data_IF_268510687798
#
_entry.id   IF_268510687798
#
_cell.length_a   1.000
_cell.length_b   1.000
_cell.length_c   1.000
_cell.angle_alpha   90.00
_cell.angle_beta   90.00
_cell.angle_gamma   90.00
#
_symmetry.space_group_name_H-M   'P 1'
#
loop_
_entity.id
_entity.type
_entity.pdbx_description
1 polymer ?
#
# COMPACT_ATOMS: atom_id res chain seq x y z
N UNK A 1 -21.87 -1.82 -8.06
CA UNK A 1 -21.20 -0.60 -8.50
C UNK A 1 -19.92 -1.52 -9.52
N UNK A 2 -19.11 -0.44 -10.54
CA UNK A 2 -18.65 -1.31 -11.68
C UNK A 2 -17.26 -1.15 -10.72
N UNK A 3 -16.36 -2.01 -10.39
CA UNK A 3 -15.56 -2.31 -9.84
C UNK A 3 -14.20 -1.18 -10.63
N UNK A 4 -13.98 -1.64 -12.41
CA UNK A 4 -13.03 -1.15 -13.24
C UNK A 4 -13.13 0.37 -12.99
N UNK A 5 -14.63 0.98 -12.93
CA UNK A 5 -14.49 2.54 -13.47
C UNK A 5 -14.22 3.11 -11.92
N UNK A 6 -14.50 2.47 -10.60
CA UNK A 6 -14.15 3.08 -9.45
C UNK A 6 -12.63 2.88 -9.15
N UNK A 7 -12.01 1.73 -9.48
CA UNK A 7 -10.87 1.47 -9.39
C UNK A 7 -9.77 2.38 -10.53
N UNK A 8 -10.21 2.65 -11.44
CA UNK A 8 -9.73 4.04 -12.46
C UNK A 8 -9.59 5.22 -12.16
N UNK A 9 -10.74 5.49 -11.69
CA UNK A 9 -11.53 7.07 -11.02
C UNK A 9 -9.98 7.23 -9.90
N UNK A 10 -10.19 6.20 -9.25
CA UNK A 10 -9.22 6.58 -7.97
C UNK A 10 -7.55 6.41 -8.20
N UNK A 11 -6.90 5.31 -9.28
CA UNK A 11 -5.80 5.28 -9.62
C UNK A 11 -5.42 6.98 -11.14
N UNK A 12 -6.28 7.26 -11.22
CA UNK A 12 -6.06 8.56 -12.53
C UNK A 12 -5.92 9.51 -11.61
N UNK A 13 -6.98 10.27 -10.72
CA UNK A 13 -6.62 11.10 -9.29
C UNK A 13 -5.77 11.26 -9.18
N UNK A 14 -5.48 10.35 -7.90
CA UNK A 14 -4.40 10.08 -6.72
C UNK A 14 -2.83 9.76 -8.18
N UNK A 15 -2.71 8.97 -9.18
CA UNK A 15 -2.00 8.51 -9.71
C UNK A 15 -1.12 7.34 -8.52
N UNK A 16 -2.30 6.74 -8.09
CA UNK A 16 -1.60 5.23 -7.64
C UNK A 16 -2.51 3.74 -8.06
N UNK A 17 -1.31 2.88 -7.90
CA UNK A 17 -1.58 2.24 -8.05
C UNK A 17 -2.72 1.81 -7.18
N UNK A 18 -4.24 0.71 -7.76
CA UNK A 18 -4.73 -0.09 -6.83
C UNK A 18 -5.79 -1.45 -7.62
N UNK A 19 -5.43 -2.43 -6.93
CA UNK A 19 -6.18 -3.54 -7.35
C UNK A 19 -7.06 -3.91 -6.49
N UNK A 20 -7.57 -4.79 -6.96
CA UNK A 20 -8.55 -5.88 -6.17
C UNK A 20 -7.45 -7.35 -5.74
N UNK A 21 -7.75 -7.73 -4.55
CA UNK A 21 -7.10 -8.84 -4.35
C UNK A 21 -7.35 -9.76 -3.44
N UNK A 22 -7.27 -11.76 -3.57
CA UNK A 22 -8.16 -12.60 -3.43
C UNK A 22 -6.88 -12.91 -2.28
N UNK A 23 -7.55 -13.69 -1.11
CA UNK A 23 -7.01 -13.67 -0.34
C UNK A 23 -6.53 -15.83 -0.56
N UNK A 24 -5.85 -15.95 -1.65
CA UNK A 24 -5.47 -17.02 -2.42
C UNK A 24 -3.72 -16.91 -2.62
N UNK A 25 -2.80 -18.04 -2.78
CA UNK A 25 -1.29 -18.24 -2.65
C UNK A 25 -1.35 -17.46 -3.75
N UNK A 26 -1.80 -17.69 -4.89
CA UNK A 26 -1.44 -17.42 -6.53
C UNK A 26 -1.33 -15.86 -6.26
N UNK A 27 -2.19 -14.65 -5.51
CA UNK A 27 -2.66 -13.58 -5.56
C UNK A 27 -1.39 -13.05 -4.80
N UNK A 28 -1.42 -13.61 -3.22
CA UNK A 28 -0.43 -12.63 -2.39
C UNK A 28 1.02 -13.09 -3.15
N UNK A 29 1.66 -14.37 -3.56
CA UNK A 29 2.63 -13.97 -4.16
C UNK A 29 2.90 -13.16 -5.60
N UNK A 30 2.01 -13.36 -6.35
CA UNK A 30 1.90 -12.62 -7.41
C UNK A 30 2.24 -10.79 -6.79
N UNK A 31 1.35 -9.97 -5.77
CA UNK A 31 1.61 -9.47 -5.17
C UNK A 31 2.93 -8.68 -4.62
N UNK A 32 3.98 -9.72 -4.13
CA UNK A 32 4.70 -9.95 -3.13
C UNK A 32 5.69 -9.62 -4.36
N UNK A 33 5.31 -10.18 -5.01
CA UNK A 33 6.95 -10.19 -6.18
C UNK A 33 6.83 -9.39 -6.50
N UNK A 34 5.76 -8.66 -6.94
CA UNK A 34 5.31 -7.42 -7.70
C UNK A 34 6.27 -6.38 -6.83
N UNK A 35 6.07 -6.40 -5.62
CA UNK A 35 6.64 -5.20 -4.58
C UNK A 35 7.35 -5.84 -4.20
N UNK A 36 8.60 -6.42 -4.69
CA UNK A 36 10.05 -6.57 -4.09
C UNK A 36 11.05 -5.44 -4.67
N UNK A 37 11.68 -5.49 -3.99
CA UNK A 37 12.62 -4.19 -4.27
C UNK A 37 13.79 -4.63 -4.89
N UNK A 38 14.02 -5.46 -3.83
CA UNK A 38 15.55 -6.08 -4.31
C UNK A 38 15.69 -7.79 -4.15
N UNK A 39 15.32 -8.65 -5.07
CA UNK A 39 15.48 -9.71 -4.98
C UNK A 39 15.88 -10.72 -3.71
N UNK A 40 17.36 -10.09 -3.17
CA UNK A 40 17.88 -10.34 -2.07
C UNK A 40 17.77 -9.88 -1.22
N UNK A 41 16.67 -9.05 -1.06
CA UNK A 41 16.40 -8.07 0.21
C UNK A 41 14.80 -9.23 1.10
N UNK A 42 14.28 -9.10 2.51
CA UNK A 42 13.32 -9.54 2.15
C UNK A 42 12.09 -8.57 1.43
N UNK A 43 11.21 -8.88 1.45
CA UNK A 43 10.22 -8.45 0.56
C UNK A 43 9.24 -7.34 1.32
N UNK A 44 8.47 -6.12 0.93
CA UNK A 44 8.22 -4.98 1.64
C UNK A 44 6.50 -5.64 1.74
N UNK A 45 5.85 -6.27 1.38
CA UNK A 45 4.73 -7.04 1.64
C UNK A 45 5.03 -8.36 1.55
N UNK A 46 4.92 -9.33 2.87
CA UNK A 46 5.29 -11.05 2.40
C UNK A 46 3.60 -11.03 2.11
N UNK A 47 3.18 -12.51 1.20
CA UNK A 47 1.98 -13.29 0.58
C UNK A 47 1.86 -13.60 2.66
N UNK A 48 2.32 -13.91 3.39
CA UNK A 48 2.25 -14.31 4.41
C UNK A 48 1.45 -13.40 5.59
N UNK A 49 2.36 -12.21 5.51
CA UNK A 49 1.68 -10.82 5.98
C UNK A 49 0.24 -10.24 5.70
N UNK A 50 0.23 -10.35 4.36
CA UNK A 50 -1.42 -10.10 3.15
C UNK A 50 -1.92 -11.11 3.74
N UNK A 51 -1.27 -12.50 4.02
CA UNK A 51 -3.03 -13.13 4.25
C UNK A 51 -3.57 -13.42 6.11
N UNK A 52 -2.48 -12.76 6.48
CA UNK A 52 -2.97 -12.78 7.96
C UNK A 52 -4.05 -11.50 8.06
N UNK A 53 -3.50 -9.98 7.38
CA UNK A 53 -4.24 -8.76 7.19
C UNK A 53 -5.52 -9.59 7.02
N UNK A 54 -5.90 -9.93 5.76
CA UNK A 54 -7.31 -10.66 4.99
C UNK A 54 -7.90 -11.34 6.15
N UNK A 55 -7.39 -12.26 6.89
CA UNK A 55 -8.46 -12.81 7.30
C UNK A 55 -8.88 -11.96 8.78
N UNK A 56 -8.22 -11.03 9.00
CA UNK A 56 -8.39 -10.27 9.79
C UNK A 56 -9.15 -8.96 9.85
N UNK A 57 -9.11 -8.29 8.75
CA UNK A 57 -9.64 -7.34 7.91
C UNK A 57 -10.86 -7.05 8.41
N UNK A 58 -11.64 -5.93 8.70
CA UNK A 58 -12.47 -5.41 9.42
C UNK A 58 -13.08 -4.72 8.15
N UNK A 59 -14.72 -5.25 7.99
CA UNK A 59 -14.88 -4.31 6.91
C UNK A 59 -15.65 -2.70 7.39
N UNK A 60 -15.34 -1.89 6.51
CA UNK A 60 -15.34 -0.49 6.96
C UNK A 60 -14.04 0.34 6.94
N UNK A 61 -12.65 -0.18 7.41
CA UNK A 61 -11.66 0.23 7.89
C UNK A 61 -10.48 0.16 6.75
N UNK A 62 -10.05 1.60 6.83
CA UNK A 62 -9.09 1.66 6.04
C UNK A 62 -8.04 1.41 6.58
N UNK A 63 -6.68 0.20 6.50
CA UNK A 63 -5.99 0.03 7.00
C UNK A 63 -4.89 0.32 6.12
N UNK A 64 -3.61 1.44 7.02
CA UNK A 64 -2.57 1.73 6.31
C UNK A 64 -1.65 1.33 7.61
N UNK A 65 -0.51 0.42 6.05
CA UNK A 65 0.51 0.33 6.46
C UNK A 65 1.51 0.47 5.99
N UNK A 66 2.47 0.33 6.89
CA UNK A 66 3.96 1.36 6.72
C UNK A 66 5.04 -0.09 7.00
N UNK A 67 5.83 0.17 5.58
CA UNK A 67 6.86 -0.92 5.27
C UNK A 67 7.96 -0.56 6.15
N UNK A 68 8.95 -1.45 6.27
CA UNK A 68 10.33 -1.22 6.91
C UNK A 68 11.23 -0.12 6.17
N UNK A 69 10.96 -0.36 4.50
CA UNK A 69 11.83 0.88 3.83
C UNK A 69 10.42 2.11 3.81
N UNK A 70 9.52 2.50 4.76
CA UNK A 70 9.13 3.70 4.96
C UNK A 70 7.89 3.56 3.82
N UNK A 71 7.81 2.62 2.58
CA UNK A 71 6.50 2.60 1.66
C UNK A 71 5.38 2.71 2.65
N UNK A 72 4.14 2.83 1.89
CA UNK A 72 2.63 2.74 2.62
C UNK A 72 2.08 2.49 1.26
N UNK A 73 1.09 1.38 2.59
CA UNK A 73 -0.27 0.68 1.33
C UNK A 73 -0.72 0.67 2.49
N UNK A 74 -2.49 0.74 1.75
CA UNK A 74 -4.02 1.14 2.08
C UNK A 74 -4.73 -0.28 1.89
N UNK A 75 -4.87 -0.97 2.74
CA UNK A 75 -5.90 -1.91 2.25
C UNK A 75 -7.05 -1.54 3.06
N UNK A 76 -8.66 -1.82 2.06
CA UNK A 76 -9.82 -1.90 2.67
C UNK A 76 -10.69 -2.67 2.14
N UNK A 77 -11.71 -2.82 3.00
CA UNK A 77 -12.68 -4.16 2.29
C UNK A 77 -13.61 -3.79 2.00
N UNK A 78 -14.60 -3.80 1.05
CA UNK A 78 -15.87 -3.24 0.72
C UNK A 78 -16.64 -4.03 -0.16
N UNK A 79 -17.75 -4.51 -0.08
CA UNK A 79 -18.97 -5.29 -0.74
C UNK A 79 -18.43 -6.48 -1.29
N UNK A 80 -17.93 -7.55 -0.22
CA UNK A 80 -16.77 -8.67 -0.08
C UNK A 80 -16.19 -9.11 -1.00
N UNK A 81 -15.33 -7.56 -1.35
CA UNK A 81 -13.89 -7.26 -2.18
C UNK A 81 -13.21 -6.89 -1.15
N UNK A 82 -11.36 -7.27 -1.13
CA UNK A 82 -10.82 -6.35 -0.91
C UNK A 82 -9.60 -5.42 -1.87
N UNK A 83 -9.36 -4.22 -1.72
CA UNK A 83 -8.71 -3.38 -2.37
C UNK A 83 -7.31 -3.30 -1.66
N UNK A 84 -6.43 -3.58 -2.52
CA UNK A 84 -4.63 -2.83 -1.96
C UNK A 84 -4.49 -1.27 -2.81
N UNK A 85 -4.23 -0.61 -1.88
CA UNK A 85 -3.89 0.74 -2.75
C UNK A 85 -2.93 1.63 -2.31
N UNK A 86 -1.60 1.25 -3.38
CA UNK A 86 -0.35 1.63 -3.49
C UNK A 86 0.64 1.03 -4.03
N UNK A 87 2.03 1.00 -3.72
CA UNK A 87 2.37 1.58 -2.43
C UNK A 87 2.63 3.09 -3.22
N UNK A 88 2.85 4.01 -1.60
CA UNK A 88 2.95 5.71 -1.52
C UNK A 88 3.87 5.64 -1.02
N UNK A 89 4.58 7.21 -0.54
CA UNK A 89 5.52 7.38 -0.12
C UNK A 89 4.76 9.03 0.61
N UNK A 90 4.91 9.32 2.00
CA UNK A 90 4.26 10.64 2.32
C UNK A 90 5.26 11.53 2.40
N UNK A 91 6.82 11.13 2.55
CA UNK A 91 7.81 12.62 1.82
C UNK A 91 8.51 11.84 0.87
N UNK A 92 9.23 13.11 0.26
CA UNK A 92 10.73 12.42 -0.25
C UNK A 92 11.45 12.54 0.89
N UNK A 93 12.89 11.62 0.67
CA UNK A 93 13.90 11.24 1.29
C UNK A 93 15.32 12.16 0.65
N UNK A 94 15.66 12.37 1.87
CA UNK A 94 17.04 12.95 1.10
C UNK A 94 18.11 11.68 1.22
N UNK A 95 19.64 11.80 0.08
CA UNK A 95 20.11 11.03 0.72
C UNK A 95 21.06 10.70 1.60
N UNK A 96 20.81 11.30 2.84
CA UNK A 96 21.40 11.10 4.52
C UNK A 96 20.06 10.11 5.04
N UNK A 97 19.06 10.79 5.19
CA UNK A 97 17.88 9.79 5.47
C UNK A 97 18.06 8.43 4.87
N UNK A 98 18.33 8.41 3.53
CA UNK A 98 18.08 6.69 3.04
C UNK A 98 19.23 6.47 3.41
N UNK A 99 20.43 6.77 3.78
CA UNK A 99 21.64 5.95 4.12
C UNK A 99 21.39 5.71 5.49
N UNK A 100 20.57 6.44 6.51
CA UNK A 100 20.75 6.14 8.20
C UNK A 100 19.27 5.10 8.13
N UNK A 101 18.41 5.02 6.92
CA UNK A 101 17.46 4.04 6.87
C UNK A 101 18.59 2.56 6.54
N UNK A 102 19.53 2.67 5.57
CA UNK A 102 19.83 1.48 5.02
C UNK A 102 20.79 1.08 6.36
N UNK A 103 21.54 2.19 6.95
CA UNK A 103 22.40 1.43 8.05
C UNK A 103 21.57 0.72 9.15
N UNK A 104 20.15 1.54 9.55
CA UNK A 104 19.73 0.79 10.46
C UNK A 104 18.50 -0.18 10.15
N UNK A 105 18.64 -0.95 9.14
CA UNK A 105 18.26 -2.36 8.73
C UNK A 105 19.75 -2.71 8.39
N UNK A 106 20.91 -2.90 8.45
CA UNK A 106 22.36 -3.42 8.01
C UNK A 106 22.50 -3.69 6.92
N UNK A 107 21.84 -2.74 6.17
CA UNK A 107 21.83 -3.09 4.31
C UNK A 107 23.20 -1.99 4.38
N UNK A 108 23.62 -2.89 3.15
CA UNK A 108 25.03 -1.97 2.22
C UNK A 108 24.64 -0.62 1.26
N UNK A 109 25.85 0.62 1.50
CA UNK A 109 25.25 1.65 1.14
C UNK A 109 25.05 1.26 -0.48
N UNK A 110 25.62 0.54 -1.24
CA UNK A 110 25.63 0.05 -2.75
C UNK A 110 24.07 0.35 -3.10
N UNK A 111 23.39 -0.13 -1.67
CA UNK A 111 21.90 -0.16 -2.12
C UNK A 111 21.36 1.24 -2.20
N UNK A 112 21.84 2.34 -1.96
CA UNK A 112 20.85 3.55 -1.95
C UNK A 112 20.37 4.27 -3.18
N UNK A 113 21.51 3.86 -4.40
CA UNK A 113 21.17 4.62 -5.87
C UNK A 113 19.91 3.76 -6.30
N UNK A 114 19.65 2.01 -5.80
CA UNK A 114 18.93 1.49 -6.24
C UNK A 114 17.48 1.75 -5.18
N UNK A 115 17.53 2.30 -3.85
CA UNK A 115 15.98 2.48 -3.28
C UNK A 115 15.72 4.20 -3.61
N UNK A 116 16.69 4.83 -3.89
CA UNK A 116 16.33 5.79 -4.68
C UNK A 116 15.58 6.03 -5.97
N UNK A 117 15.73 5.34 -6.97
CA UNK A 117 14.98 5.13 -7.74
C UNK A 117 13.57 3.88 -7.76
N UNK A 118 13.83 3.05 -6.71
CA UNK A 118 12.57 2.94 -6.29
C UNK A 118 11.60 3.73 -5.63
N UNK A 119 11.52 4.53 -5.02
CA UNK A 119 11.05 5.48 -4.21
C UNK A 119 10.77 6.78 -5.30
N UNK A 120 11.42 7.19 -6.23
CA UNK A 120 10.93 7.64 -7.27
C UNK A 120 10.13 7.28 -8.01
N UNK A 121 9.33 5.88 -8.01
CA UNK A 121 8.11 5.45 -8.98
C UNK A 121 6.98 5.56 -7.93
N UNK A 122 6.54 5.87 -6.55
CA UNK A 122 5.82 5.66 -6.33
C UNK A 122 5.18 7.41 -6.36
N UNK A 123 3.86 7.77 -6.05
CA UNK A 123 3.48 8.94 -5.89
C UNK A 123 3.24 9.45 -4.55
N UNK A 124 3.60 10.96 -4.00
CA UNK A 124 3.86 11.31 -2.60
C UNK A 124 2.84 11.85 -2.68
N UNK A 125 1.82 10.85 -0.80
CA UNK A 125 0.74 11.13 -1.43
C UNK A 125 0.51 11.46 0.47
N UNK A 126 -0.88 11.84 1.36
CA UNK A 126 -1.20 12.15 2.33
C UNK A 126 -2.51 11.01 2.92
N UNK A 127 -2.57 10.48 3.43
CA UNK A 127 -3.78 9.89 3.85
C UNK A 127 -4.96 10.54 3.86
N UNK A 128 -4.85 11.75 3.96
CA UNK A 128 -5.98 12.59 3.56
C UNK A 128 -6.45 12.83 2.35
N UNK A 129 -5.46 13.08 1.45
CA UNK A 129 -5.63 12.70 -0.33
C UNK A 129 -6.32 11.55 -0.42
N UNK A 130 -5.93 10.31 0.05
CA UNK A 130 -6.14 9.11 -0.69
C UNK A 130 -7.91 8.87 0.21
N UNK A 131 -8.01 9.04 1.36
CA UNK A 131 -8.79 9.12 2.29
C UNK A 131 -10.15 9.69 1.33
N UNK A 132 -10.25 11.19 1.47
CA UNK A 132 -11.31 11.64 0.55
C UNK A 132 -11.36 11.35 -0.72
N UNK A 133 -10.48 11.39 -1.81
CA UNK A 133 -10.81 10.43 -2.82
C UNK A 133 -11.52 9.07 -3.14
N UNK A 134 -11.14 8.64 -2.23
CA UNK A 134 -12.12 7.28 -2.23
C UNK A 134 -12.89 7.19 -1.79
N UNK A 135 -13.48 8.21 -0.65
CA UNK A 135 -14.65 7.91 -0.04
C UNK A 135 -15.57 8.48 -0.72
N UNK A 136 -14.82 10.22 -1.86
CA UNK A 136 -15.93 10.34 -2.79
C UNK A 136 -16.02 9.58 -3.98
N UNK A 137 -15.22 8.66 -4.75
CA UNK A 137 -15.52 7.64 -5.63
C UNK A 137 -16.85 6.58 -4.62
N UNK A 138 -16.46 6.38 -4.25
CA UNK A 138 -17.35 4.94 -3.12
C UNK A 138 -19.08 5.84 -3.40
N UNK A 139 -19.07 6.92 -2.83
CA UNK A 139 -20.50 7.66 -2.67
C UNK A 139 -20.74 8.08 -3.77
N UNK A 140 -19.93 8.56 -5.41
CA UNK A 140 -20.36 8.39 -6.39
C UNK A 140 -20.79 6.99 -6.92
N UNK A 141 -20.52 6.20 -6.82
CA UNK A 141 -21.19 4.43 -7.43
C UNK A 141 -21.98 4.11 -6.10
N UNK A 142 -21.99 4.74 -5.10
CA UNK A 142 -22.44 3.28 -3.91
C UNK A 142 -23.71 4.27 -3.35
N UNK A 143 -24.75 4.14 -3.63
CA UNK A 143 -25.51 4.98 -2.64
C UNK A 143 -25.65 4.64 -0.98
N UNK A 144 -25.74 5.21 0.14
CA UNK A 144 -25.57 4.43 1.10
C UNK A 144 -24.20 4.62 1.07
N UNK A 145 -23.24 4.91 1.16
CA UNK A 145 -21.25 4.72 1.40
C UNK A 145 -21.60 4.76 2.68
N UNK A 146 -21.22 3.13 3.87
CA UNK A 146 -20.58 3.71 5.57
C UNK A 146 -19.68 4.54 5.27
N UNK A 147 -19.69 4.93 6.50
CA UNK A 147 -18.53 5.89 7.46
C UNK A 147 -17.02 4.45 7.06
N UNK A 148 -15.85 5.01 7.15
CA UNK A 148 -15.04 4.26 7.19
C UNK A 148 -14.06 4.78 8.10
N UNK A 149 -13.56 3.98 9.30
CA UNK A 149 -12.90 4.53 10.12
C UNK A 149 -11.38 4.21 9.55
N UNK A 150 -10.24 4.52 10.10
CA UNK A 150 -8.70 4.31 9.84
C UNK A 150 -8.06 3.92 11.18
N UNK A 151 -6.92 2.81 10.18
CA UNK A 151 -6.50 2.27 10.98
C UNK A 151 -4.83 2.53 10.91
N UNK A 152 -3.98 2.37 11.51
CA UNK A 152 -2.81 2.59 11.42
C UNK A 152 -1.65 1.12 11.64
N UNK A 153 -1.04 0.67 10.97
CA UNK A 153 -0.30 -0.72 11.56
C UNK A 153 0.68 -0.64 10.81
N UNK A 154 1.95 -0.39 12.04
CA UNK A 154 3.29 -0.45 11.86
C UNK A 154 4.12 -1.73 11.68
N UNK A 155 4.43 -1.82 10.61
CA UNK A 155 5.45 -3.35 10.57
C UNK A 155 4.90 -4.43 10.26
N UNK A 156 5.20 -5.40 9.81
CA UNK A 156 4.91 -6.89 10.04
C UNK A 156 6.06 -7.74 10.48
N UNK A 157 6.67 -7.87 11.01
CA UNK A 157 7.61 -8.07 12.08
C UNK A 157 7.25 -8.83 13.24
N UNK A 158 6.16 -8.59 13.53
CA UNK A 158 5.22 -8.24 14.74
C UNK A 158 4.82 -9.94 14.70
#
# INVERSE_FOLDING_TARGET
>A
MNEKIFMGFVANILGIRICSIANDNASLDSFEQQNCFEKTLQPMYTAEYLHYLLENAKKEVFYEITDYLNTNLILFCFDNTCYLLGPYVKNTFSSLEMQELLASHKLPASILRPLKLYYDQFPQLSYSMIHGTVLAAMRTFIPNTPEFSYRKLTGFHE
#
